data_IF_820824461553
#
_entry.id   IF_820824461553
#
_cell.length_a   1.000
_cell.length_b   1.000
_cell.length_c   1.000
_cell.angle_alpha   90.00
_cell.angle_beta   90.00
_cell.angle_gamma   90.00
#
_symmetry.space_group_name_H-M   'P 1'
#
loop_
_entity.id
_entity.type
_entity.pdbx_description
1 polymer ?
#
# COMPACT_ATOMS: atom_id res chain seq x y z
N UNK A 1 -27.46 31.30 15.34
CA UNK A 1 -27.09 29.95 15.22
C UNK A 1 -25.79 30.27 14.43
N UNK A 2 -24.37 29.86 14.65
CA UNK A 2 -23.60 30.38 13.98
C UNK A 2 -22.85 28.97 13.05
N UNK A 3 -22.94 29.54 11.90
CA UNK A 3 -23.18 29.07 10.36
C UNK A 3 -21.51 28.51 9.97
N UNK A 4 -20.71 27.57 10.17
CA UNK A 4 -19.41 27.51 9.66
C UNK A 4 -19.64 27.94 8.27
N UNK A 5 -18.28 28.73 8.47
CA UNK A 5 -17.93 29.41 7.26
C UNK A 5 -17.19 28.33 6.23
N UNK A 6 -17.16 28.48 4.65
CA UNK A 6 -16.59 27.70 3.64
C UNK A 6 -15.07 28.30 4.15
N UNK A 7 -13.84 27.32 4.28
CA UNK A 7 -12.63 27.54 4.35
C UNK A 7 -12.09 28.44 3.24
N UNK A 8 -13.02 28.31 1.90
CA UNK A 8 -12.54 28.68 0.74
C UNK A 8 -12.82 30.29 0.97
N UNK A 9 -13.36 30.80 1.69
CA UNK A 9 -13.99 31.85 2.16
C UNK A 9 -13.32 32.80 3.08
N UNK A 10 -12.16 32.13 3.26
CA UNK A 10 -10.95 32.61 4.55
C UNK A 10 -10.21 33.40 3.69
N UNK A 11 -9.51 34.63 3.72
CA UNK A 11 -8.82 35.66 2.32
C UNK A 11 -7.31 35.43 3.17
N UNK A 12 -7.30 34.26 4.28
CA UNK A 12 -5.68 34.52 5.00
C UNK A 12 -5.39 33.54 4.13
N UNK A 13 -4.00 33.91 3.52
CA UNK A 13 -2.98 33.31 3.24
C UNK A 13 -1.75 32.24 4.00
N UNK A 14 -2.31 30.90 3.96
CA UNK A 14 -1.28 29.77 4.84
C UNK A 14 0.02 29.51 4.09
N UNK A 15 0.31 30.28 2.95
CA UNK A 15 1.64 30.10 2.38
C UNK A 15 3.07 29.48 3.59
N UNK A 16 3.03 30.48 4.60
CA UNK A 16 4.39 30.64 5.33
C UNK A 16 3.78 29.26 6.73
N UNK A 17 2.86 28.44 6.62
CA UNK A 17 2.32 27.31 6.71
C UNK A 17 2.60 26.17 6.46
N UNK A 18 1.92 26.10 5.29
CA UNK A 18 2.70 24.70 3.96
C UNK A 18 4.15 25.15 4.07
N UNK A 19 4.84 26.05 3.74
CA UNK A 19 6.09 25.93 3.81
C UNK A 19 6.93 25.46 4.90
N UNK A 20 6.40 25.87 6.13
CA UNK A 20 6.70 24.85 7.44
C UNK A 20 6.53 23.59 7.97
N UNK A 21 5.10 23.41 7.14
CA UNK A 21 5.09 21.76 6.96
C UNK A 21 6.07 20.89 6.10
N UNK A 22 5.91 21.55 5.23
CA UNK A 22 7.06 21.04 4.26
C UNK A 22 8.91 20.90 4.40
N UNK A 23 8.76 22.12 5.46
CA UNK A 23 10.37 21.71 6.10
C UNK A 23 10.76 20.43 7.45
N UNK A 24 9.43 20.50 8.21
CA UNK A 24 9.05 19.83 8.93
C UNK A 24 9.37 18.00 7.98
N UNK A 25 8.77 18.29 7.31
CA UNK A 25 8.54 16.57 6.01
C UNK A 25 9.95 16.17 5.97
N UNK A 26 10.81 17.18 5.13
CA UNK A 26 12.37 17.18 4.94
C UNK A 26 13.03 16.73 5.99
N UNK A 27 12.65 17.51 7.32
CA UNK A 27 13.40 16.96 8.68
C UNK A 27 13.27 14.93 9.20
N UNK A 28 11.92 15.14 8.91
CA UNK A 28 11.73 13.63 8.84
C UNK A 28 12.01 12.99 7.94
N UNK A 29 12.33 13.44 6.80
CA UNK A 29 12.73 12.44 5.93
C UNK A 29 14.40 11.85 5.95
N UNK A 30 15.03 13.21 6.42
CA UNK A 30 16.56 13.14 6.91
C UNK A 30 17.10 12.37 7.84
N UNK A 31 16.28 12.50 8.84
CA UNK A 31 16.16 11.83 10.37
C UNK A 31 15.91 9.85 9.99
N UNK A 32 14.77 9.62 9.10
CA UNK A 32 13.98 8.81 8.95
C UNK A 32 15.16 7.98 7.35
N UNK A 33 16.08 8.56 6.67
CA UNK A 33 17.19 7.95 5.63
C UNK A 33 16.90 6.06 5.87
N UNK A 34 17.86 6.18 7.30
CA UNK A 34 18.67 5.08 7.37
C UNK A 34 17.18 4.03 7.65
N UNK A 35 16.13 4.43 8.10
CA UNK A 35 14.97 3.67 8.20
C UNK A 35 13.87 3.15 6.74
N UNK A 36 14.69 3.74 6.09
CA UNK A 36 14.07 3.03 4.83
C UNK A 36 14.25 1.78 3.60
N UNK A 37 13.92 1.04 3.20
CA UNK A 37 14.48 -0.18 2.56
C UNK A 37 15.53 0.25 1.77
N UNK A 38 16.76 -0.59 1.28
CA UNK A 38 17.88 -0.18 0.23
C UNK A 38 17.45 -0.02 -1.03
N UNK A 39 18.22 0.77 -1.74
CA UNK A 39 18.50 1.20 -3.07
C UNK A 39 18.20 -0.02 -3.84
N UNK A 40 19.24 -0.82 -3.65
CA UNK A 40 19.35 -2.40 -4.56
C UNK A 40 17.79 -3.48 -4.05
N UNK A 41 17.77 -2.95 -2.76
CA UNK A 41 16.14 -3.84 -2.63
C UNK A 41 14.62 -3.33 -3.49
N UNK A 42 14.90 -1.80 -3.16
CA UNK A 42 13.52 -1.01 -3.91
C UNK A 42 13.80 -1.49 -5.39
N UNK A 43 14.85 -1.46 -5.93
CA UNK A 43 15.12 -2.25 -7.29
C UNK A 43 14.62 -2.94 -7.90
N UNK A 44 14.95 -3.95 -6.91
CA UNK A 44 14.39 -5.62 -7.02
C UNK A 44 12.72 -6.05 -6.94
N UNK A 45 12.39 -5.02 -5.98
CA UNK A 45 10.78 -5.20 -5.80
C UNK A 45 9.84 -4.76 -6.86
N UNK A 46 10.54 -3.50 -7.63
CA UNK A 46 9.94 -2.83 -8.61
C UNK A 46 10.17 -4.07 -9.62
N UNK A 47 10.91 -4.54 -10.45
CA UNK A 47 11.23 -5.42 -11.51
C UNK A 47 9.85 -6.80 -10.65
N UNK A 48 10.16 -7.08 -9.66
CA UNK A 48 9.41 -8.59 -9.10
C UNK A 48 8.18 -8.10 -9.39
N UNK A 49 7.68 -7.34 -8.70
CA UNK A 49 6.00 -6.64 -9.08
C UNK A 49 5.91 -6.10 -9.94
N UNK A 50 6.69 -5.58 -11.30
CA UNK A 50 5.48 -6.00 -12.83
C UNK A 50 5.91 -7.09 -13.16
N UNK A 51 6.76 -8.11 -13.38
CA UNK A 51 6.76 -9.25 -13.26
C UNK A 51 5.67 -10.09 -13.10
N UNK A 52 5.26 -10.09 -11.67
CA UNK A 52 4.20 -10.53 -10.99
C UNK A 52 2.57 -10.31 -11.88
N UNK A 53 3.05 -8.77 -11.87
CA UNK A 53 1.58 -7.99 -12.65
C UNK A 53 1.08 -8.42 -14.00
N UNK A 54 2.46 -9.34 -14.57
CA UNK A 54 2.17 -9.65 -16.21
C UNK A 54 1.57 -11.30 -16.07
N UNK A 55 2.46 -11.87 -14.90
CA UNK A 55 2.12 -13.73 -14.82
C UNK A 55 1.27 -13.57 -14.63
N UNK A 56 -0.13 -14.46 -15.77
CA UNK A 56 -1.37 -14.44 -15.57
C UNK A 56 -1.74 -15.83 -14.42
N UNK A 57 -0.50 -16.37 -14.27
CA UNK A 57 -0.84 -18.01 -13.28
C UNK A 57 -0.55 -17.27 -11.66
N UNK A 58 -0.23 -16.13 -11.53
CA UNK A 58 -0.39 -15.43 -9.95
C UNK A 58 -1.95 -14.74 -9.67
N UNK A 59 -2.03 -13.96 -8.57
CA UNK A 59 -3.21 -13.29 -8.48
C UNK A 59 -3.10 -12.07 -8.43
N UNK A 60 -3.61 -10.70 -8.49
CA UNK A 60 -3.93 -9.55 -8.36
C UNK A 60 -4.31 -9.17 -7.23
N UNK A 61 -3.60 -8.96 -5.98
CA UNK A 61 -4.13 -8.35 -5.02
C UNK A 61 -4.79 -6.86 -5.30
N UNK A 62 -5.98 -6.73 -4.82
CA UNK A 62 -6.78 -5.07 -4.79
C UNK A 62 -7.21 -4.61 -3.80
N UNK A 63 -6.86 -3.40 -3.21
CA UNK A 63 -7.29 -3.13 -2.27
C UNK A 63 -8.65 -2.12 -2.58
N UNK A 64 -10.02 -3.30 -2.60
CA UNK A 64 -11.73 -3.26 -2.81
C UNK A 64 -11.95 -3.98 -2.40
N UNK A 65 -12.52 -3.53 -1.04
CA UNK A 65 -13.21 -4.52 -0.66
C UNK A 65 -14.44 -4.11 0.00
N UNK A 66 -15.91 -5.41 -0.19
CA UNK A 66 -17.04 -4.97 0.30
C UNK A 66 -17.82 -5.67 0.65
N UNK A 67 -19.36 -6.08 1.25
CA UNK A 67 -20.41 -7.41 1.04
C UNK A 67 -19.53 -8.08 -0.13
N UNK A 68 -19.43 -7.42 -1.52
CA UNK A 68 -19.78 -8.35 -2.85
C UNK A 68 -18.11 -8.80 -2.44
N UNK A 69 -17.22 -8.00 -2.43
CA UNK A 69 -15.74 -8.40 -2.37
C UNK A 69 -15.35 -8.44 -1.09
N UNK A 70 -15.45 -9.62 -0.59
CA UNK A 70 -14.80 -10.17 0.82
C UNK A 70 -13.36 -10.16 0.83
N UNK A 71 -12.86 -9.45 1.56
CA UNK A 71 -11.19 -9.86 1.72
C UNK A 71 -10.85 -11.63 1.73
N UNK A 72 -9.49 -11.82 1.06
CA UNK A 72 -9.46 -13.12 0.78
C UNK A 72 -10.32 -14.28 0.11
N UNK A 73 -11.03 -13.67 -0.53
CA UNK A 73 -11.77 -14.37 -1.56
C UNK A 73 -11.53 -14.35 -3.19
N UNK A 74 -11.51 -15.29 -3.70
CA UNK A 74 -11.51 -15.27 -5.31
C UNK A 74 -12.15 -14.89 -5.94
N UNK A 75 -11.29 -13.98 -6.67
CA UNK A 75 -12.94 -12.91 -8.08
C UNK A 75 -12.01 -13.24 -9.34
N UNK A 76 -12.44 -14.09 -10.09
CA UNK A 76 -12.63 -14.34 -11.65
C UNK A 76 -12.40 -13.52 -12.56
N UNK A 77 -11.44 -12.77 -12.97
CA UNK A 77 -11.99 -11.56 -13.61
C UNK A 77 -12.69 -11.94 -15.32
N UNK A 78 -12.81 -11.29 -16.04
CA UNK A 78 -13.47 -11.38 -17.37
C UNK A 78 -11.64 -12.31 -17.78
N UNK A 79 -11.13 -11.72 -18.09
CA UNK A 79 -9.53 -11.53 -18.63
C UNK A 79 -8.91 -13.46 -18.21
N UNK A 80 -9.90 -13.90 -17.42
CA UNK A 80 -9.09 -15.20 -16.81
C UNK A 80 -8.41 -14.67 -15.20
N UNK A 81 -7.97 -13.63 -14.93
CA UNK A 81 -7.13 -13.56 -14.00
C UNK A 81 -7.96 -13.33 -12.71
N UNK A 82 -6.85 -14.31 -11.63
CA UNK A 82 -7.85 -14.21 -10.15
C UNK A 82 -7.61 -13.05 -9.33
N UNK A 83 -8.23 -12.39 -9.17
CA UNK A 83 -7.98 -11.44 -8.00
C UNK A 83 -8.62 -11.55 -6.79
N UNK A 84 -7.84 -10.92 -5.99
CA UNK A 84 -8.06 -11.13 -4.27
C UNK A 84 -7.87 -10.22 -3.75
N UNK A 85 -9.25 -9.57 -3.41
CA UNK A 85 -9.91 -8.30 -2.65
C UNK A 85 -8.99 -8.46 -1.05
N UNK A 86 -8.19 -7.48 -0.94
CA UNK A 86 -7.30 -6.97 0.44
C UNK A 86 -7.14 -5.45 0.98
N UNK A 87 -6.82 -5.59 2.59
CA UNK A 87 -6.48 -4.14 2.66
C UNK A 87 -4.92 -3.90 2.80
N UNK A 88 -4.52 -3.17 3.13
CA UNK A 88 -3.35 -2.89 3.30
C UNK A 88 -1.90 -4.08 4.16
N UNK A 89 -2.61 -5.05 4.68
CA UNK A 89 -2.20 -6.11 4.99
C UNK A 89 -0.90 -6.69 4.01
N UNK A 90 -1.12 -6.56 2.92
CA UNK A 90 0.16 -6.92 1.46
C UNK A 90 0.90 -6.20 1.45
N UNK A 91 0.38 -4.83 1.83
CA UNK A 91 1.46 -3.51 1.56
C UNK A 91 2.80 -3.74 2.47
N UNK A 92 2.10 -3.97 3.63
CA UNK A 92 2.72 -3.72 5.16
C UNK A 92 3.81 -5.53 4.77
N UNK A 93 3.45 -6.40 4.14
CA UNK A 93 4.15 -7.47 4.06
C UNK A 93 4.96 -7.39 3.02
N UNK A 94 5.20 -6.71 2.00
CA UNK A 94 6.00 -6.53 0.72
C UNK A 94 6.79 -5.19 1.26
N UNK A 95 6.27 -4.31 1.79
CA UNK A 95 7.47 -3.19 2.69
C UNK A 95 8.14 -3.97 3.38
N UNK A 96 7.44 -5.20 4.60
CA UNK A 96 8.65 -5.67 5.29
C UNK A 96 9.44 -6.62 5.02
N UNK A 97 9.10 -7.34 3.86
CA UNK A 97 10.08 -8.27 3.29
C UNK A 97 11.08 -7.18 2.33
N UNK A 98 10.82 -6.52 2.16
CA UNK A 98 11.65 -5.42 0.90
C UNK A 98 13.41 -4.38 2.06
N UNK A 99 11.97 -4.28 3.18
CA UNK A 99 12.97 -3.63 4.21
C UNK A 99 13.70 -4.71 4.63
N UNK A 100 14.02 -6.23 4.92
CA UNK A 100 14.40 -6.78 5.38
C UNK A 100 15.52 -7.85 4.48
N UNK A 101 15.45 -6.85 3.08
CA UNK A 101 16.44 -7.67 2.24
C UNK A 101 16.02 -8.74 1.39
N UNK A 102 14.51 -9.21 1.96
CA UNK A 102 13.96 -10.67 1.48
C UNK A 102 13.50 -10.34 0.03
N UNK A 103 14.38 -11.11 -0.83
CA UNK A 103 14.19 -10.72 -2.28
C UNK A 103 13.66 -11.98 -2.89
N UNK A 104 12.22 -12.69 -2.71
CA UNK A 104 11.94 -13.74 -3.53
C UNK A 104 11.48 -13.67 -4.84
N UNK A 105 12.18 -15.15 -5.35
CA UNK A 105 11.77 -15.23 -6.80
C UNK A 105 10.91 -15.26 -7.08
N UNK A 106 9.73 -14.88 -8.07
CA UNK A 106 8.38 -15.41 -9.21
C UNK A 106 7.69 -16.53 -8.45
N UNK A 107 8.60 -17.90 -8.95
CA UNK A 107 8.40 -19.10 -8.32
C UNK A 107 8.32 -19.26 -6.46
N UNK A 108 8.40 -18.17 -6.50
CA UNK A 108 8.59 -18.30 -4.61
C UNK A 108 7.27 -18.09 -4.36
N UNK A 109 6.94 -16.83 -5.01
CA UNK A 109 6.27 -15.91 -4.49
C UNK A 109 4.57 -16.19 -4.81
N UNK A 110 4.99 -17.57 -6.09
CA UNK A 110 3.57 -18.60 -6.16
C UNK A 110 3.49 -19.31 -4.79
N UNK A 111 4.59 -19.97 -4.84
CA UNK A 111 4.58 -20.98 -3.12
C UNK A 111 3.79 -19.86 -2.30
N UNK A 112 4.10 -19.18 -1.66
CA UNK A 112 4.17 -18.08 -0.70
C UNK A 112 2.26 -17.96 -0.96
N UNK A 113 1.92 -17.59 -2.26
CA UNK A 113 0.32 -17.50 -2.20
C UNK A 113 -0.48 -18.67 -2.29
N UNK A 114 0.13 -19.55 -2.92
CA UNK A 114 -0.67 -21.29 -3.03
C UNK A 114 -0.44 -21.73 -1.43
N UNK A 115 0.44 -21.44 -0.46
CA UNK A 115 0.72 -21.92 0.89
C UNK A 115 -0.31 -21.04 1.65
N UNK A 116 -0.85 -19.73 1.42
CA UNK A 116 -1.40 -18.98 2.15
C UNK A 116 -0.56 -17.73 3.44
N UNK A 117 0.43 -17.43 2.58
CA UNK A 117 1.96 -17.06 3.46
C UNK A 117 1.70 -15.43 3.14
N UNK A 118 0.69 -15.05 1.94
CA UNK A 118 0.68 -13.15 2.06
C UNK A 118 -0.19 -12.74 2.91
N UNK A 119 -0.23 -11.84 3.66
CA UNK A 119 -1.34 -11.32 4.65
C UNK A 119 -2.31 -10.48 3.68
N UNK A 120 -3.68 -11.00 3.62
CA UNK A 120 -4.73 -10.01 2.87
C UNK A 120 -5.30 -8.92 3.71
N UNK A 121 -5.36 -9.30 4.72
CA UNK A 121 -6.02 -8.13 5.65
C UNK A 121 -5.07 -7.61 7.15
N UNK A 122 -5.39 -7.01 7.63
CA UNK A 122 -5.08 -6.66 8.79
C UNK A 122 -5.63 -7.41 10.10
N UNK A 123 -6.96 -7.55 9.56
CA UNK A 123 -7.74 -8.44 10.44
C UNK A 123 -9.05 -8.57 9.66
N UNK A 124 -9.49 -10.33 9.84
CA UNK A 124 -10.52 -11.22 9.46
C UNK A 124 -11.73 -10.94 10.21
N UNK A 125 -13.05 -10.48 9.71
CA UNK A 125 -14.23 -10.68 10.28
C UNK A 125 -14.50 -11.83 10.31
N UNK A 126 -15.26 -12.28 11.36
CA UNK A 126 -16.29 -13.58 10.96
C UNK A 126 -17.27 -13.93 9.56
N UNK A 127 -17.63 -13.27 9.08
CA UNK A 127 -19.04 -13.16 8.07
C UNK A 127 -17.37 -13.18 6.73
N UNK A 128 -16.69 -12.46 6.92
CA UNK A 128 -15.12 -12.55 5.82
C UNK A 128 -14.55 -13.94 5.80
N UNK A 129 -14.20 -14.35 7.03
CA UNK A 129 -13.67 -15.94 6.67
C UNK A 129 -14.42 -17.25 6.35
N UNK A 130 -16.04 -16.83 6.19
CA UNK A 130 -16.87 -17.69 5.71
C UNK A 130 -16.89 -17.62 4.28
N UNK A 131 -16.30 -16.82 3.36
CA UNK A 131 -16.41 -16.21 1.88
C UNK A 131 -14.69 -16.47 1.42
N UNK A 132 -13.91 -16.65 2.50
CA UNK A 132 -12.70 -16.50 2.00
C UNK A 132 -11.81 -17.89 1.71
N UNK A 133 -10.73 -17.76 0.67
CA UNK A 133 -9.63 -18.73 0.52
C UNK A 133 -8.56 -18.71 0.91
N UNK A 134 -8.01 -17.25 1.73
CA UNK A 134 -6.68 -17.01 1.77
C UNK A 134 -7.42 -15.96 3.30
N UNK A 135 -6.60 -16.50 4.39
CA UNK A 135 -7.09 -16.40 5.75
C UNK A 135 -5.41 -15.72 6.64
N UNK A 136 -4.46 -15.57 6.00
CA UNK A 136 -3.40 -14.94 6.66
C UNK A 136 -3.21 -13.70 6.60
N UNK A 137 -3.39 -12.92 8.27
CA UNK A 137 -3.14 -11.87 8.42
C UNK A 137 -2.12 -11.18 8.79
N UNK A 138 -1.91 -10.02 9.21
CA UNK A 138 -0.93 -8.92 9.26
C UNK A 138 -0.04 -9.15 10.55
N UNK A 139 -0.84 -9.81 11.91
CA UNK A 139 0.03 -11.03 12.81
C UNK A 139 0.80 -11.52 12.94
N UNK A 140 1.07 -12.52 11.56
CA UNK A 140 1.65 -13.03 10.81
C UNK A 140 3.23 -12.90 10.32
N UNK A 141 3.12 -11.44 10.34
CA UNK A 141 4.74 -10.84 9.59
C UNK A 141 5.14 -10.19 10.72
N UNK A 142 6.58 -9.97 10.40
CA UNK A 142 7.40 -8.62 11.32
C UNK A 142 6.35 -7.70 11.33
N UNK A 143 4.86 -6.97 11.73
CA UNK A 143 4.32 -6.18 11.76
C UNK A 143 4.82 -4.85 11.93
N UNK A 144 5.21 -3.73 11.23
CA UNK A 144 5.53 -2.34 11.43
C UNK A 144 4.88 -1.45 12.53
N UNK A 145 3.75 -1.93 12.70
CA UNK A 145 2.86 -1.10 13.49
C UNK A 145 3.26 -1.67 15.10
N UNK A 146 3.82 -2.87 15.31
CA UNK A 146 3.96 -3.47 16.52
C UNK A 146 5.50 -2.41 16.70
N UNK A 147 5.84 -2.24 16.19
CA UNK A 147 7.35 -1.29 16.39
C UNK A 147 7.21 -0.01 16.69
N UNK A 148 6.22 0.18 16.54
CA UNK A 148 5.93 2.03 16.36
C UNK A 148 6.05 2.89 15.20
N UNK A 149 6.42 1.84 13.98
CA UNK A 149 6.25 2.58 12.94
C UNK A 149 4.70 2.66 12.06
N UNK A 150 4.53 3.42 10.91
CA UNK A 150 3.74 3.58 10.52
C UNK A 150 4.18 3.49 8.71
N UNK A 151 3.85 2.24 7.96
CA UNK A 151 4.01 2.29 6.16
C UNK A 151 2.48 3.17 5.61
N UNK A 152 3.03 4.54 4.93
CA UNK A 152 2.29 5.37 4.22
C UNK A 152 2.91 4.93 2.93
N UNK A 153 1.99 4.93 2.09
CA UNK A 153 2.02 5.10 0.14
C UNK A 153 2.16 6.74 0.27
N UNK A 154 3.35 7.18 -1.44
CA UNK A 154 3.70 8.36 -1.57
C UNK A 154 2.54 8.88 -2.57
N UNK A 155 1.78 7.80 -3.10
CA UNK A 155 0.90 7.85 -4.25
C UNK A 155 -0.45 7.22 -3.90
N UNK A 156 -1.29 7.87 -3.84
CA UNK A 156 -2.70 7.34 -3.20
C UNK A 156 -2.79 6.00 -4.08
N UNK A 157 -3.44 4.83 -3.15
CA UNK A 157 -3.63 3.56 -3.85
C UNK A 157 -5.42 3.40 -4.19
N UNK A 158 -6.34 4.41 -3.96
CA UNK A 158 -7.50 4.25 -4.51
C UNK A 158 -7.99 4.10 -5.57
N UNK A 159 -8.82 2.88 -6.05
CA UNK A 159 -9.05 2.43 -7.29
C UNK A 159 -10.42 3.68 -7.61
N UNK A 160 -10.31 3.84 -8.72
CA UNK A 160 -11.30 5.13 -9.18
C UNK A 160 -12.16 4.57 -10.03
N UNK A 161 -12.62 3.33 -9.94
CA UNK A 161 -14.41 2.75 -10.47
C UNK A 161 -14.97 2.28 -9.23
N UNK A 162 -16.50 2.43 -9.96
CA UNK A 162 -17.58 1.74 -9.09
C UNK A 162 -17.69 0.36 -9.78
N UNK A 163 -17.36 0.28 -11.12
CA UNK A 163 -17.68 -1.66 -11.09
C UNK A 163 -17.13 -2.43 -11.16
N UNK A 164 -18.05 -3.70 -11.48
CA UNK A 164 -17.47 -4.89 -10.84
C UNK A 164 -16.20 -4.85 -10.45
N UNK A 165 -15.38 -5.85 -10.10
CA UNK A 165 -13.86 -6.12 -10.23
C UNK A 165 -13.87 -7.08 -11.50
N UNK A 166 -14.60 -7.83 -11.67
CA UNK A 166 -14.89 -8.51 -12.77
C UNK A 166 -14.60 -7.87 -14.40
N UNK A 167 -14.85 -6.74 -14.19
CA UNK A 167 -15.21 -5.99 -15.42
C UNK A 167 -13.99 -4.65 -15.74
N UNK A 168 -13.44 -4.60 -14.54
CA UNK A 168 -12.47 -3.53 -14.24
C UNK A 168 -11.23 -3.29 -15.41
N UNK A 169 -10.67 -2.68 -16.52
CA UNK A 169 -9.92 -2.86 -17.50
C UNK A 169 -8.91 -3.66 -16.59
N UNK A 170 -8.17 -4.55 -17.06
CA UNK A 170 -7.04 -5.65 -16.55
C UNK A 170 -5.85 -4.68 -16.12
N UNK A 171 -5.70 -3.79 -17.02
CA UNK A 171 -4.07 -2.99 -17.21
C UNK A 171 -4.53 -1.76 -15.62
N UNK A 172 -6.00 -1.35 -15.69
CA UNK A 172 -6.17 -0.53 -14.43
C UNK A 172 -5.94 -1.44 -12.96
N UNK A 173 -6.14 -2.55 -13.36
CA UNK A 173 -5.78 -3.62 -11.67
C UNK A 173 -5.07 -3.83 -11.86
N UNK A 174 -4.29 -4.05 -12.95
CA UNK A 174 -2.18 -4.06 -13.11
C UNK A 174 -1.53 -2.85 -12.57
N UNK A 175 -2.02 -2.07 -12.83
CA UNK A 175 -1.68 -0.45 -12.47
C UNK A 175 -1.57 -0.49 -10.95
N UNK A 176 -2.77 -0.29 -10.85
CA UNK A 176 -3.37 -0.41 -9.08
C UNK A 176 -2.59 -1.31 -8.26
N UNK A 177 -2.67 -2.66 -8.47
CA UNK A 177 -1.23 -3.63 -7.81
C UNK A 177 0.34 -3.36 -7.77
N UNK A 178 0.56 -2.83 -8.93
CA UNK A 178 1.97 -2.29 -8.81
C UNK A 178 1.92 -1.01 -7.91
N UNK A 179 1.08 -0.31 -7.72
CA UNK A 179 1.19 0.82 -6.75
C UNK A 179 0.52 0.76 -5.58
N UNK A 180 0.26 -0.39 -5.39
CA UNK A 180 -0.29 -0.79 -4.22
C UNK A 180 0.62 -1.57 -3.07
N UNK A 181 1.13 -2.42 -3.84
CA UNK A 181 1.91 -3.85 -3.51
C UNK A 181 3.93 -3.12 -3.56
N UNK A 182 4.36 -2.51 -4.33
CA UNK A 182 5.09 -2.07 -4.58
C UNK A 182 5.69 -0.99 -3.39
N UNK A 183 7.02 -1.47 -2.69
CA UNK A 183 7.61 -0.34 -1.73
C UNK A 183 8.76 0.77 -2.16
N UNK A 184 8.55 0.88 -3.37
CA UNK A 184 8.89 1.99 -4.37
C UNK A 184 7.81 3.16 -3.46
N UNK A 185 6.44 2.43 -3.64
CA UNK A 185 5.95 3.68 -3.51
C UNK A 185 5.62 3.90 -1.84
N UNK A 186 5.90 3.80 -1.28
CA UNK A 186 5.93 3.43 0.29
C UNK A 186 6.86 3.91 0.95
N UNK A 187 6.90 4.04 2.37
CA UNK A 187 7.80 4.63 3.37
C UNK A 187 7.59 5.00 4.85
N UNK A 188 8.46 4.32 5.80
CA UNK A 188 8.10 4.09 7.17
C UNK A 188 7.86 5.71 7.95
N UNK A 189 7.32 6.13 8.66
CA UNK A 189 7.36 6.90 9.30
C UNK A 189 6.51 6.73 10.71
N UNK A 190 7.10 7.72 11.84
CA UNK A 190 6.81 7.36 13.34
C UNK A 190 5.56 7.21 13.62
N UNK A 191 5.12 6.34 13.72
CA UNK A 191 3.46 6.15 14.51
C UNK A 191 2.66 6.61 15.32
N UNK A 192 4.05 7.52 16.13
CA UNK A 192 3.23 8.40 17.17
C UNK A 192 2.81 9.37 16.41
N UNK A 193 3.33 10.04 14.81
CA UNK A 193 2.88 11.22 14.18
C UNK A 193 2.18 10.85 12.74
N UNK A 194 1.12 9.74 13.12
CA UNK A 194 0.53 8.98 11.37
C UNK A 194 0.05 9.96 10.85
N UNK A 195 -0.58 10.84 11.75
CA UNK A 195 -1.30 12.04 10.43
C UNK A 195 -0.75 12.88 10.08
N UNK A 196 0.62 12.92 10.34
CA UNK A 196 1.26 13.84 8.99
C UNK A 196 1.56 12.63 8.10
N UNK A 197 2.01 11.95 8.18
CA UNK A 197 2.46 10.74 6.94
C UNK A 197 0.97 10.90 5.75
N UNK A 198 0.30 11.49 5.77
CA UNK A 198 -1.06 11.49 4.82
C UNK A 198 -1.31 13.26 4.28
N UNK A 199 -0.34 13.47 4.93
CA UNK A 199 -0.55 15.32 4.09
C UNK A 199 0.71 15.43 3.38
N UNK A 200 0.19 16.16 2.37
CA UNK A 200 0.96 16.24 0.85
C UNK A 200 2.10 16.74 1.20
N UNK A 201 2.61 17.74 1.53
CA UNK A 201 3.76 18.93 1.87
C UNK A 201 4.65 17.87 2.45
N UNK A 202 4.29 16.98 3.11
CA UNK A 202 5.03 15.67 4.14
C UNK A 202 5.30 14.41 2.91
N UNK A 203 4.57 14.20 2.49
CA UNK A 203 4.52 13.02 1.46
C UNK A 203 5.95 13.04 0.20
N UNK A 204 5.43 14.48 -0.33
CA UNK A 204 5.96 14.95 -1.21
C UNK A 204 7.94 14.99 -0.96
N UNK A 205 8.11 15.29 0.20
CA UNK A 205 9.23 15.30 0.81
C UNK A 205 10.10 13.67 0.69
N UNK A 206 8.81 12.88 0.76
CA UNK A 206 9.44 11.12 0.29
C UNK A 206 9.24 10.81 -0.97
N UNK A 207 8.74 11.74 -1.61
CA UNK A 207 8.62 11.28 -3.13
C UNK A 207 10.48 12.31 -3.67
N UNK A 208 10.75 12.57 -3.30
CA UNK A 208 11.95 13.24 -3.65
C UNK A 208 13.01 12.79 -3.46
N UNK A 209 13.84 11.47 -4.05
CA UNK A 209 14.66 11.35 -3.76
C UNK A 209 15.58 12.28 -3.88
N UNK A 210 16.38 12.09 -2.66
CA UNK A 210 17.73 12.77 -2.75
C UNK A 210 18.77 12.47 -3.82
N UNK A 211 19.29 13.38 -4.81
CA UNK A 211 20.42 13.41 -5.33
C UNK A 211 21.73 13.00 -4.59
N UNK A 212 22.26 12.05 -4.22
CA UNK A 212 23.14 11.72 -3.80
C UNK A 212 24.48 11.70 -4.57
#
# INVERSE_FOLDING_TARGET
>A
MNKLMNFDEIEEDFSDLEMRISEIGKEFRERLEKMQPKESSLQYWDQLVKDWADDKSLPLYIRKFNENYSRGKEVIHNSGRIIIPCDNGVAHWGFSMCFNSIEPSLQEIKRLVDSDRVPIAMVLKKKEREQAKYFRTKHDIDDPNKKGWKVSHKVPIGLKSKDPLEEIDIELLKSHFRKFVNPNNMFLFPKKYSGLAEIEEIIDSFKSRSAA
#
